data_IF_719051317710
#
_entry.id   IF_719051317710
#
_cell.length_a   1.000
_cell.length_b   1.000
_cell.length_c   1.000
_cell.angle_alpha   90.00
_cell.angle_beta   90.00
_cell.angle_gamma   90.00
#
_symmetry.space_group_name_H-M   'P 1'
#
loop_
_entity.id
_entity.type
_entity.pdbx_description
1 polymer ?
#
# COMPACT_ATOMS: atom_id res chain seq x y z
N UNK A 1 2.39 -4.28 -1.15
CA UNK A 1 3.41 -4.38 -0.25
C UNK A 1 3.53 -5.35 0.85
N UNK A 2 3.65 -5.22 1.59
CA UNK A 2 4.68 -5.98 2.85
C UNK A 2 4.14 -5.23 4.33
N UNK A 3 3.33 -6.34 4.85
CA UNK A 3 2.38 -5.52 6.00
C UNK A 3 2.52 -6.71 7.09
N UNK A 4 3.07 -6.70 8.23
CA UNK A 4 3.51 -7.97 9.28
C UNK A 4 2.52 -8.42 9.63
N UNK A 5 1.37 -7.02 9.99
CA UNK A 5 0.15 -7.29 10.70
C UNK A 5 -0.73 -8.28 10.01
N UNK A 6 -0.79 -8.71 8.44
CA UNK A 6 -1.58 -9.10 7.95
C UNK A 6 -1.26 -10.78 8.17
N UNK A 7 -3.18 -10.98 9.00
CA UNK A 7 -3.51 -12.41 9.24
C UNK A 7 -4.31 -12.94 8.17
N UNK A 8 -4.39 -14.32 7.10
CA UNK A 8 -5.25 -14.14 6.58
C UNK A 8 -6.31 -15.37 7.18
N UNK A 9 -7.51 -15.24 6.22
CA UNK A 9 -8.54 -16.08 6.59
C UNK A 9 -7.83 -17.74 6.86
N UNK A 10 -8.13 -18.47 7.67
CA UNK A 10 -8.17 -20.02 7.70
C UNK A 10 -8.50 -20.62 6.34
N UNK A 11 -7.58 -21.47 6.04
CA UNK A 11 -7.61 -22.00 4.46
C UNK A 11 -9.18 -22.64 4.70
N UNK A 12 -10.01 -22.21 3.37
CA UNK A 12 -11.21 -23.26 3.21
C UNK A 12 -10.73 -24.00 1.71
N UNK A 13 -10.49 -25.15 2.09
CA UNK A 13 -10.35 -25.98 0.93
C UNK A 13 -10.92 -25.94 -0.52
N UNK A 14 -12.55 -25.68 -0.04
CA UNK A 14 -13.52 -25.91 -0.95
C UNK A 14 -13.29 -24.77 -1.68
N UNK A 15 -13.07 -23.44 -1.67
CA UNK A 15 -12.55 -22.46 -2.38
C UNK A 15 -11.33 -22.39 -3.34
N UNK A 16 -11.13 -21.88 -4.53
CA UNK A 16 -10.12 -21.83 -5.42
C UNK A 16 -9.02 -21.08 -4.60
N UNK A 17 -7.88 -21.50 -5.14
CA UNK A 17 -6.86 -21.09 -4.39
C UNK A 17 -6.06 -19.76 -5.15
N UNK A 18 -5.99 -18.79 -4.77
CA UNK A 18 -4.87 -17.04 -5.51
C UNK A 18 -3.58 -17.51 -4.98
N UNK A 19 -2.70 -17.48 -5.51
CA UNK A 19 -1.53 -17.28 -4.97
C UNK A 19 -1.13 -15.59 -4.80
N UNK A 20 -0.44 -15.65 -4.08
CA UNK A 20 -0.15 -13.66 -3.33
C UNK A 20 0.27 -13.47 -3.97
N UNK A 21 1.12 -13.93 -5.29
CA UNK A 21 2.15 -13.16 -6.21
C UNK A 21 1.25 -12.92 -7.43
N UNK A 22 0.18 -13.73 -8.06
CA UNK A 22 -0.89 -13.43 -8.84
C UNK A 22 -1.74 -12.49 -8.18
N UNK A 23 -1.98 -11.85 -7.31
CA UNK A 23 -3.27 -10.97 -6.85
C UNK A 23 -3.06 -9.84 -7.61
N UNK A 24 -2.46 -9.03 -7.24
CA UNK A 24 -2.44 -7.64 -8.27
C UNK A 24 -2.75 -8.14 -9.61
N UNK A 25 -1.89 -9.20 -10.57
CA UNK A 25 -2.54 -9.40 -11.50
C UNK A 25 -3.93 -9.81 -11.84
N UNK A 26 -4.51 -10.62 -11.15
CA UNK A 26 -5.81 -10.96 -11.03
C UNK A 26 -6.89 -9.22 -11.25
N UNK A 27 -6.37 -8.60 -10.29
CA UNK A 27 -6.79 -8.04 -10.15
C UNK A 27 -7.25 -7.26 -11.28
N UNK A 28 -6.18 -6.89 -12.06
CA UNK A 28 -6.18 -5.89 -13.16
C UNK A 28 -6.15 -6.80 -14.52
N UNK A 29 -6.58 -7.87 -14.47
CA UNK A 29 -6.96 -8.68 -15.45
C UNK A 29 -8.73 -9.00 -16.13
N UNK A 30 -9.12 -8.71 -14.72
CA UNK A 30 -10.51 -9.06 -14.27
C UNK A 30 -11.41 -7.65 -14.16
N UNK A 31 -11.07 -6.72 -13.22
CA UNK A 31 -12.29 -5.88 -13.27
C UNK A 31 -11.83 -4.56 -13.98
N UNK A 32 -12.39 -3.47 -14.86
CA UNK A 32 -11.91 -2.08 -15.25
C UNK A 32 -12.09 -0.87 -14.05
N UNK A 33 -12.76 -1.68 -13.10
CA UNK A 33 -12.93 -0.27 -11.93
C UNK A 33 -12.56 -0.79 -10.56
N UNK A 34 -12.25 -0.06 -9.65
CA UNK A 34 -11.93 -0.21 -8.23
C UNK A 34 -13.25 -1.00 -7.64
N UNK A 35 -14.57 -0.14 -7.57
CA UNK A 35 -15.97 -0.60 -7.49
C UNK A 35 -16.05 -2.42 -7.51
N UNK A 36 -15.47 -2.72 -9.03
CA UNK A 36 -16.16 -3.76 -9.34
C UNK A 36 -14.96 -5.29 -8.85
N UNK A 37 -13.74 -4.52 -8.38
CA UNK A 37 -12.88 -5.27 -7.51
C UNK A 37 -13.39 -5.71 -6.54
N UNK A 38 -13.38 -4.26 -5.34
CA UNK A 38 -14.21 -4.67 -4.26
C UNK A 38 -15.49 -5.87 -3.92
N UNK A 39 -16.43 -5.06 -5.18
CA UNK A 39 -17.71 -6.28 -4.85
C UNK A 39 -17.32 -7.55 -4.96
N UNK A 40 -16.46 -7.95 -5.94
CA UNK A 40 -15.70 -9.24 -5.99
C UNK A 40 -15.35 -10.32 -4.88
N UNK A 41 -13.92 -9.14 -4.80
CA UNK A 41 -13.20 -9.23 -3.40
C UNK A 41 -14.75 -9.49 -1.86
N UNK A 42 -15.41 -8.95 -1.61
CA UNK A 42 -16.54 -9.17 -0.96
C UNK A 42 -17.19 -10.37 -0.61
N UNK A 43 -17.70 -11.24 -2.02
CA UNK A 43 -18.11 -12.53 -2.10
C UNK A 43 -17.22 -13.63 -1.70
N UNK A 44 -16.13 -13.24 -1.02
CA UNK A 44 -14.70 -13.85 -0.78
C UNK A 44 -15.06 -15.64 -1.89
N UNK A 45 -14.89 -15.66 -2.69
CA UNK A 45 -15.17 -16.21 -4.03
C UNK A 45 -13.66 -17.41 -4.37
N UNK A 46 -12.52 -16.55 -3.88
CA UNK A 46 -11.18 -17.68 -3.64
C UNK A 46 -10.66 -17.45 -2.02
N UNK A 47 -9.88 -17.73 -1.92
CA UNK A 47 -8.96 -18.09 -1.15
C UNK A 47 -7.44 -17.54 -1.42
N UNK A 48 -6.67 -16.75 -0.50
CA UNK A 48 -5.27 -16.13 -0.72
C UNK A 48 -4.10 -17.23 0.01
N UNK A 49 -3.70 -17.47 -1.42
CA UNK A 49 -2.56 -18.99 -1.13
C UNK A 49 -1.49 -18.18 -0.43
N UNK A 50 -0.89 -17.72 0.11
CA UNK A 50 0.51 -16.91 0.67
C UNK A 50 1.52 -18.03 1.25
N UNK A 51 2.40 -18.51 0.64
CA UNK A 51 3.47 -19.65 0.98
C UNK A 51 4.85 -19.12 1.65
N UNK A 52 5.33 -19.96 2.57
CA UNK A 52 6.28 -18.75 3.50
C UNK A 52 7.42 -18.76 2.27
N UNK A 53 8.04 -17.47 2.62
CA UNK A 53 9.49 -17.14 1.23
C UNK A 53 10.41 -18.06 1.90
N UNK A 54 11.55 -18.43 0.63
CA UNK A 54 12.21 -19.21 1.31
C UNK A 54 13.23 -19.28 2.27
N UNK A 55 13.09 -17.95 3.15
CA UNK A 55 13.97 -17.84 4.47
C UNK A 55 13.00 -18.06 5.24
N UNK A 56 11.73 -18.73 5.34
CA UNK A 56 11.00 -18.98 6.33
C UNK A 56 10.13 -17.81 6.83
N UNK A 57 10.13 -16.67 6.09
CA UNK A 57 9.13 -15.76 6.73
C UNK A 57 8.10 -15.78 6.28
N UNK A 58 7.05 -15.62 6.90
CA UNK A 58 5.61 -15.26 6.19
C UNK A 58 4.97 -14.03 5.14
N UNK A 59 4.93 -14.77 3.66
CA UNK A 59 4.11 -13.74 2.99
C UNK A 59 2.96 -13.14 3.21
N UNK A 60 3.53 -11.75 4.07
CA UNK A 60 2.51 -11.07 4.51
C UNK A 60 1.99 -9.52 3.91
N UNK A 61 0.88 -9.86 2.71
CA UNK A 61 1.08 -8.23 1.75
C UNK A 61 -0.45 -7.76 2.54
N UNK A 62 -0.35 -6.26 2.03
CA UNK A 62 -1.44 -5.60 1.51
C UNK A 62 -1.20 -5.12 0.19
N UNK A 63 -2.57 -5.00 -0.34
CA UNK A 63 -2.88 -4.24 -2.02
C UNK A 63 -3.52 -3.22 -1.62
N UNK A 64 -3.33 -1.90 -2.83
CA UNK A 64 -3.51 -1.13 -2.95
C UNK A 64 -4.27 -0.99 -4.63
N UNK A 65 -5.39 -0.30 -5.35
CA UNK A 65 -5.41 -0.62 -6.25
C UNK A 65 -6.23 0.75 -6.75
N UNK A 66 -6.01 1.34 -7.69
CA UNK A 66 -6.71 2.55 -8.26
C UNK A 66 -7.27 2.38 -9.64
N UNK A 67 -8.33 3.08 -9.98
CA UNK A 67 -8.93 3.12 -11.64
C UNK A 67 -8.47 4.58 -12.15
N UNK A 68 -8.73 4.62 -13.36
CA UNK A 68 -8.99 5.78 -14.13
C UNK A 68 -9.90 7.24 -13.34
N UNK A 69 -10.98 6.96 -12.74
CA UNK A 69 -11.51 7.70 -11.82
C UNK A 69 -10.68 8.64 -10.57
N UNK A 70 -9.60 8.11 -10.80
CA UNK A 70 -8.90 8.54 -9.04
C UNK A 70 -9.98 7.66 -7.80
N UNK A 71 -10.99 6.79 -7.87
CA UNK A 71 -11.15 5.59 -6.76
C UNK A 71 -10.10 4.79 -6.21
N UNK A 72 -9.60 4.31 -5.39
CA UNK A 72 -8.83 3.37 -4.47
C UNK A 72 -9.09 2.27 -3.49
N UNK A 73 -8.46 1.68 -3.69
CA UNK A 73 -8.74 1.02 -2.53
C UNK A 73 -7.76 -0.04 -1.97
N UNK A 74 -7.56 0.11 -0.59
CA UNK A 74 -6.69 -0.57 0.46
C UNK A 74 -7.33 -1.65 0.93
N UNK A 75 -6.69 -2.74 0.46
CA UNK A 75 -6.93 -4.10 1.02
C UNK A 75 -5.86 -4.55 2.11
N UNK A 76 -6.39 -4.93 3.14
CA UNK A 76 -5.80 -5.72 4.15
C UNK A 76 -7.02 -6.78 5.02
N UNK A 77 -5.84 -8.17 4.94
CA UNK A 77 -6.69 -9.30 5.72
C UNK A 77 -5.70 -9.21 7.07
N UNK A 78 -6.73 -8.78 7.63
CA UNK A 78 -6.34 -8.92 9.61
C UNK A 78 -7.35 -9.55 10.72
N UNK A 79 -7.14 -10.15 11.39
CA UNK A 79 -7.45 -10.93 12.26
C UNK A 79 -8.32 -12.09 11.08
N UNK A 80 -8.20 -12.47 10.21
CA UNK A 80 -8.63 -13.33 9.39
C UNK A 80 -9.92 -12.63 8.10
N UNK A 81 -9.63 -11.40 8.67
CA UNK A 81 -11.09 -10.60 8.08
C UNK A 81 -10.71 -9.63 6.67
N UNK A 82 -11.57 -9.59 5.63
CA UNK A 82 -10.85 -8.96 4.73
C UNK A 82 -11.77 -7.25 5.33
N UNK A 83 -10.55 -6.10 5.21
CA UNK A 83 -10.84 -5.41 5.84
C UNK A 83 -10.56 -4.27 4.34
N UNK A 84 -11.48 -3.24 3.86
CA UNK A 84 -11.76 -2.71 3.11
C UNK A 84 -11.81 -1.26 3.22
N UNK A 85 -10.71 -0.13 2.73
CA UNK A 85 -11.12 1.28 2.64
C UNK A 85 -11.07 1.43 1.30
N UNK A 86 -12.54 2.00 0.65
CA UNK A 86 -12.52 2.44 -0.70
C UNK A 86 -13.18 3.95 -0.74
N UNK A 87 -12.18 4.79 -1.44
CA UNK A 87 -12.30 6.13 -1.62
C UNK A 87 -11.30 6.71 -2.37
N UNK A 88 -11.87 7.79 -2.83
CA UNK A 88 -10.90 8.69 -3.61
C UNK A 88 -9.40 9.34 -2.62
N UNK A 89 -9.64 9.72 -1.42
CA UNK A 89 -9.43 10.14 -0.53
C UNK A 89 -8.14 9.05 0.09
N UNK A 90 -8.04 7.77 -0.45
CA UNK A 90 -7.08 6.68 0.22
C UNK A 90 -5.73 6.77 -0.83
N UNK A 91 -5.29 7.68 -1.30
CA UNK A 91 -4.32 7.68 -2.17
C UNK A 91 -2.89 7.30 -1.92
N UNK A 92 -2.81 7.31 -0.46
CA UNK A 92 -1.45 6.48 0.13
C UNK A 92 -1.72 5.39 0.67
N UNK A 93 -0.38 4.26 0.18
CA UNK A 93 -0.41 3.44 1.65
C UNK A 93 1.41 3.27 1.62
N UNK A 94 1.62 3.00 2.60
CA UNK A 94 2.69 2.49 3.40
C UNK A 94 2.51 0.97 4.00
N UNK A 95 3.78 0.52 4.99
CA UNK A 95 4.03 -0.89 5.43
C UNK A 95 3.43 -0.60 6.06
N UNK A 96 3.93 -1.08 7.78
CA UNK A 96 3.00 -0.89 8.66
C UNK A 96 3.12 0.40 9.60
N UNK A 97 2.13 0.73 10.63
CA UNK A 97 1.25 -0.26 11.31
C UNK A 97 -0.44 -0.46 9.89
N UNK A 98 -0.86 -1.27 10.38
CA UNK A 98 -2.74 -1.58 9.40
C UNK A 98 -2.98 -0.17 9.11
N UNK A 99 -3.96 -0.07 8.03
CA UNK A 99 -4.23 1.01 7.52
C UNK A 99 -4.98 2.20 8.26
N UNK A 100 -6.13 1.69 8.84
CA UNK A 100 -6.89 2.49 9.82
C UNK A 100 -6.06 3.10 11.49
N UNK A 101 -4.56 2.58 11.42
CA UNK A 101 -3.64 3.39 12.69
C UNK A 101 -2.68 4.44 11.91
N UNK A 102 -2.64 4.10 10.62
CA UNK A 102 -1.75 4.88 9.52
C UNK A 102 -2.74 5.86 9.10
N UNK A 103 -3.69 5.94 9.29
CA UNK A 103 -5.43 7.35 9.42
C UNK A 103 -4.76 7.69 10.54
N UNK A 104 -5.30 7.59 11.42
CA UNK A 104 -5.05 8.45 12.80
C UNK A 104 -3.44 8.38 13.55
N UNK A 105 -2.96 8.24 12.97
CA UNK A 105 -1.35 8.81 13.11
C UNK A 105 -1.21 10.19 12.01
N UNK A 106 -1.71 9.68 11.08
CA UNK A 106 -1.50 11.47 9.99
C UNK A 106 -2.58 12.05 10.59
N UNK A 107 -4.02 11.94 11.04
CA UNK A 107 -4.98 13.01 11.91
C UNK A 107 -4.47 13.87 12.47
N UNK A 108 -3.69 13.11 13.78
CA UNK A 108 -2.90 13.70 14.83
C UNK A 108 -1.69 14.56 14.27
N UNK A 109 -1.03 14.71 13.29
CA UNK A 109 -0.09 14.96 12.45
C UNK A 109 -1.13 16.17 11.98
N UNK A 110 -1.79 16.21 11.27
CA UNK A 110 -2.99 17.08 10.98
C UNK A 110 -3.00 18.40 12.17
N UNK A 111 -3.40 17.82 12.86
CA UNK A 111 -3.35 19.11 14.04
C UNK A 111 -2.26 18.90 14.27
N UNK A 112 -1.36 19.07 14.93
CA UNK A 112 -0.32 19.10 15.22
C UNK A 112 0.98 20.32 14.33
N UNK A 113 0.88 20.13 12.90
CA UNK A 113 2.01 20.20 12.50
C UNK A 113 1.33 21.29 11.20
N UNK A 114 0.53 20.49 10.39
CA UNK A 114 0.47 20.84 9.30
C UNK A 114 1.72 21.10 8.06
N UNK A 115 1.47 22.49 7.65
CA UNK A 115 2.81 23.13 7.04
C UNK A 115 4.18 23.30 7.65
N UNK A 116 3.79 22.94 9.10
CA UNK A 116 5.46 23.53 9.77
C UNK A 116 5.89 22.62 10.39
N UNK A 117 5.45 21.32 11.14
CA UNK A 117 5.96 20.20 11.14
C UNK A 117 5.60 18.65 10.45
N UNK A 118 6.41 18.35 9.84
CA UNK A 118 6.21 16.88 9.61
C UNK A 118 6.94 15.60 9.72
N UNK A 119 6.48 14.45 10.20
CA UNK A 119 7.29 13.59 10.90
C UNK A 119 8.83 13.23 10.11
N UNK A 120 10.05 13.07 10.34
CA UNK A 120 11.60 12.86 9.36
C UNK A 120 11.33 11.84 9.59
N UNK A 121 11.16 10.73 10.00
CA UNK A 121 11.73 9.56 9.91
C UNK A 121 11.81 8.16 8.85
N UNK A 122 12.64 7.52 8.82
CA UNK A 122 11.77 6.01 7.73
C UNK A 122 11.19 5.42 7.98
N UNK A 123 10.46 5.78 9.41
CA UNK A 123 9.69 4.72 9.68
C UNK A 123 8.28 4.65 8.62
N UNK A 124 7.49 3.49 8.72
CA UNK A 124 6.40 3.41 6.94
C UNK A 124 5.25 4.82 7.99
N UNK A 125 4.88 5.00 8.94
CA UNK A 125 3.94 5.93 9.15
C UNK A 125 4.46 7.24 9.05
N UNK A 126 5.59 7.42 9.69
CA UNK A 126 5.69 8.48 9.44
C UNK A 126 6.29 9.19 7.33
N UNK A 127 6.73 8.48 7.05
CA UNK A 127 6.48 8.19 5.39
C UNK A 127 4.96 8.17 4.53
N UNK A 128 3.86 7.64 5.61
CA UNK A 128 2.84 8.16 5.52
C UNK A 128 2.13 9.37 5.37
N UNK A 129 2.11 10.09 6.16
CA UNK A 129 2.33 11.65 6.72
C UNK A 129 2.48 11.92 5.97
N UNK A 130 3.90 11.68 5.56
CA UNK A 130 4.50 12.64 4.59
C UNK A 130 4.33 12.67 3.11
N UNK A 131 4.11 11.85 2.62
CA UNK A 131 3.20 11.40 1.22
C UNK A 131 1.95 12.36 1.22
N UNK A 132 0.57 11.81 2.35
CA UNK A 132 -0.34 12.06 2.08
C UNK A 132 -0.32 13.78 2.22
N UNK A 133 0.62 14.66 3.06
CA UNK A 133 0.77 15.68 3.10
C UNK A 133 0.59 16.50 1.77
N UNK A 134 1.88 15.77 0.73
CA UNK A 134 2.64 16.30 -0.22
C UNK A 134 1.83 16.16 -1.41
N UNK A 135 1.10 14.85 -0.90
CA UNK A 135 0.29 14.32 -2.75
C UNK A 135 -0.91 15.28 -2.41
N UNK A 136 -1.65 15.96 -1.35
CA UNK A 136 -1.90 17.34 -1.49
C UNK A 136 -1.57 18.56 -1.73
N UNK A 137 -0.28 18.39 -1.70
CA UNK A 137 0.50 20.23 -1.58
C UNK A 137 1.15 20.09 -2.97
N UNK A 138 1.03 18.74 -4.32
CA UNK A 138 1.71 19.39 -5.09
C UNK A 138 0.67 19.81 -6.03
N UNK A 139 0.92 20.09 -7.07
CA UNK A 139 -0.53 21.24 -8.44
C UNK A 139 -0.95 20.04 -9.03
N UNK A 140 -2.26 20.56 -8.78
CA UNK A 140 -3.62 19.38 -8.93
C UNK A 140 -3.28 19.74 -10.83
N UNK A 141 -3.45 18.80 -11.89
CA UNK A 141 -3.12 19.35 -12.95
C UNK A 141 -3.73 17.87 -14.08
N UNK A 142 -4.04 18.02 -14.91
CA UNK A 142 -4.04 16.59 -16.12
C UNK A 142 -2.99 16.87 -16.75
N UNK A 143 -1.85 17.88 -16.85
CA UNK A 143 -0.85 17.39 -17.77
C UNK A 143 -0.19 16.84 -17.33
N UNK A 144 0.06 15.79 -17.89
CA UNK A 144 0.91 14.49 -17.48
C UNK A 144 2.61 14.86 -17.67
N UNK A 145 3.41 16.15 -18.42
CA UNK A 145 4.19 16.18 -17.71
C UNK A 145 4.78 17.27 -16.52
N UNK A 146 3.39 17.86 -15.81
CA UNK A 146 3.26 18.45 -14.50
C UNK A 146 3.05 17.60 -13.86
N UNK A 147 2.31 16.65 -13.69
CA UNK A 147 1.60 15.63 -12.80
C UNK A 147 2.74 14.25 -12.37
N UNK A 148 3.18 13.75 -13.64
CA UNK A 148 4.47 12.35 -13.27
C UNK A 148 5.83 13.21 -12.28
N UNK A 149 6.41 14.28 -13.17
CA UNK A 149 7.42 14.64 -11.96
C UNK A 149 6.98 15.28 -10.39
N UNK A 150 5.67 15.32 -10.24
CA UNK A 150 5.76 16.02 -8.87
C UNK A 150 4.93 14.88 -8.35
N UNK A 151 4.50 14.30 -8.60
CA UNK A 151 3.84 12.72 -8.20
C UNK A 151 5.54 11.93 -7.67
N UNK A 152 6.25 11.83 -9.03
CA UNK A 152 7.77 11.38 -8.30
C UNK A 152 8.19 12.05 -7.31
N UNK A 153 8.34 13.38 -7.86
CA UNK A 153 8.80 13.87 -6.28
C UNK A 153 8.03 13.52 -4.82
N UNK A 154 7.32 13.87 -4.40
CA UNK A 154 6.40 13.24 -3.36
C UNK A 154 7.04 11.36 -3.35
N UNK A 155 7.45 10.79 -4.18
CA UNK A 155 8.01 9.27 -4.02
C UNK A 155 9.17 9.37 -3.35
N UNK A 156 10.18 10.37 -4.54
CA UNK A 156 11.16 10.76 -3.92
C UNK A 156 11.56 10.76 -2.27
N UNK A 157 10.78 12.03 -1.84
CA UNK A 157 10.71 12.65 -0.48
C UNK A 157 10.72 11.31 0.74
N UNK A 158 9.50 10.41 0.07
CA UNK A 158 9.44 9.45 0.67
C UNK A 158 10.22 8.19 0.98
N UNK A 159 11.40 8.11 0.04
CA UNK A 159 11.85 7.04 -0.43
C UNK A 159 13.37 7.32 0.58
N UNK A 160 14.19 5.73 0.71
CA UNK A 160 15.09 5.37 1.57
C UNK A 160 16.09 5.39 0.53
N UNK A 161 17.13 5.74 0.54
CA UNK A 161 19.05 5.55 -0.31
C UNK A 161 19.09 4.59 -0.21
N UNK A 162 19.22 3.58 -1.55
CA UNK A 162 19.23 2.04 -2.02
C UNK A 162 20.51 1.35 -0.67
N UNK A 163 20.60 0.65 -0.83
CA UNK A 163 21.30 0.20 -0.10
C UNK A 163 21.89 0.42 1.61
N UNK A 164 20.69 1.01 1.97
CA UNK A 164 20.78 1.29 3.20
C UNK A 164 19.59 0.10 3.82
N UNK A 165 20.61 -0.65 5.03
CA UNK A 165 19.84 -1.91 6.19
C UNK A 165 20.23 -1.39 7.01
N UNK A 166 19.13 -1.92 7.63
CA UNK A 166 19.00 -2.10 9.38
C UNK A 166 19.49 -3.48 9.48
N UNK A 167 20.38 -4.06 10.71
CA UNK A 167 20.28 -5.24 11.19
C UNK A 167 19.70 -5.93 11.64
N UNK A 168 19.07 -5.42 12.39
CA UNK A 168 17.82 -6.06 13.32
C UNK A 168 16.71 -6.30 12.44
N UNK A 169 16.22 -5.09 11.06
CA UNK A 169 15.31 -5.35 10.31
C UNK A 169 15.67 -5.14 9.14
N UNK A 170 16.08 -5.93 8.21
CA UNK A 170 16.46 -6.14 6.57
C UNK A 170 15.80 -5.84 5.84
N UNK A 171 14.63 -5.57 5.89
CA UNK A 171 13.42 -6.00 4.99
C UNK A 171 12.23 -4.91 4.71
N UNK A 172 12.97 -3.88 5.71
CA UNK A 172 11.33 -2.53 6.39
C UNK A 172 12.20 -1.38 5.03
N UNK A 173 12.44 -1.62 3.92
CA UNK A 173 13.28 -1.02 3.00
C UNK A 173 12.47 -1.16 1.19
N UNK A 174 11.75 -2.14 0.98
CA UNK A 174 11.44 -2.65 -0.15
C UNK A 174 10.76 -1.53 -1.02
N UNK A 175 10.37 -0.64 -1.27
CA UNK A 175 9.70 -0.01 -2.00
C UNK A 175 10.54 0.72 -2.99
N UNK A 176 11.68 0.73 -2.85
CA UNK A 176 13.13 1.49 -3.57
C UNK A 176 13.24 0.30 -5.01
N UNK A 177 12.97 -0.70 -4.06
CA UNK A 177 13.77 -1.76 -5.50
C UNK A 177 12.69 -2.38 -6.56
N UNK A 178 11.17 -1.46 -6.85
CA UNK A 178 10.53 -1.57 -7.75
C UNK A 178 10.82 -0.69 -8.63
N UNK A 179 11.24 0.20 -8.99
CA UNK A 179 11.39 1.15 -9.72
C UNK A 179 12.91 1.56 -10.20
N UNK A 180 13.80 0.69 -10.05
CA UNK A 180 15.39 0.52 -11.15
C UNK A 180 15.11 0.43 -12.23
N UNK A 181 15.23 0.78 -13.48
CA UNK A 181 14.95 0.15 -14.82
C UNK A 181 16.45 -0.71 -14.37
N UNK A 182 16.37 -1.80 -14.87
CA UNK A 182 17.26 -2.46 -15.21
C UNK A 182 18.32 -2.24 -16.24
N UNK A 183 19.21 -2.28 -16.35
CA UNK A 183 20.30 -1.81 -17.04
C UNK A 183 20.41 -2.59 -18.46
#
# INVERSE_FOLDING_TARGET
>A
LWLPETEYPVRDQSKPGLAITAWVQYMLDNFATVHEAVEELKKESFRIDAPHMPNGSASTLHLAITDETGNTAVLEYLDGNLSIHEGKEFQVMTNSPRYDYQLAINDYWKEVGGLQMLPGTNRSSDRFVRASFYIHAIPQTPDAKIAVPSVLSVMRNVSVPFGITTPDKPHILSLIHISEPTR
#
